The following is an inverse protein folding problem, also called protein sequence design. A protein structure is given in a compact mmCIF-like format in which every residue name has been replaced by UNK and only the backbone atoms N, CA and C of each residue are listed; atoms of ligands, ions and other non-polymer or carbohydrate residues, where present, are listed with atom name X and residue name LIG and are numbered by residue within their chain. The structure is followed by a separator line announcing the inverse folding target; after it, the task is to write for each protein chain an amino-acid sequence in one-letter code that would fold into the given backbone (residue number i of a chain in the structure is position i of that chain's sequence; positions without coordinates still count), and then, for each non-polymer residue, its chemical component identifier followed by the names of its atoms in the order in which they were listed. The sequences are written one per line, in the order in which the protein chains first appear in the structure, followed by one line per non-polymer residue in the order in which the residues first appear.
data_IF_166151966521
#
_entry.id   IF_166151966521
#
_cell.length_a   1.000
_cell.length_b   1.000
_cell.length_c   1.000
_cell.angle_alpha   90.00
_cell.angle_beta   90.00
_cell.angle_gamma   90.00
#
_symmetry.space_group_name_H-M   'P 1'
#
loop_
_entity.id
_entity.type
_entity.pdbx_description
1 polymer ?
#
# COMPACT_ATOMS: atom_id res chain seq x y z
N UNK A 1 9.05 -9.83 18.16
CA UNK A 1 8.22 -9.92 17.37
C UNK A 1 9.29 -8.99 16.08
N UNK A 2 9.05 -9.65 14.98
CA UNK A 2 10.21 -8.81 14.17
C UNK A 2 9.20 -7.44 13.26
N UNK A 3 9.16 -6.60 13.43
CA UNK A 3 7.95 -5.48 13.06
C UNK A 3 9.49 -4.64 12.08
N UNK A 4 10.89 -4.67 12.24
CA UNK A 4 11.50 -3.55 11.60
C UNK A 4 12.31 -4.39 10.17
N UNK A 5 12.32 -4.19 9.45
CA UNK A 5 13.53 -4.48 8.35
C UNK A 5 13.53 -3.92 7.03
N UNK A 6 14.97 -3.59 6.51
CA UNK A 6 15.35 -3.07 5.41
C UNK A 6 14.74 -2.86 3.51
N UNK A 7 13.94 -2.73 3.64
CA UNK A 7 13.63 -2.74 2.27
C UNK A 7 14.42 -2.39 0.92
N UNK A 8 13.87 -2.22 -0.27
CA UNK A 8 14.13 -1.75 -1.41
C UNK A 8 13.59 -1.05 -2.48
N UNK A 9 13.59 -0.08 -2.59
CA UNK A 9 13.11 0.98 -4.01
C UNK A 9 13.59 0.58 -5.34
N UNK A 10 13.07 -0.18 -6.38
CA UNK A 10 13.51 -0.92 -7.68
C UNK A 10 12.74 0.21 -8.28
N UNK A 11 12.68 0.35 -9.78
CA UNK A 11 12.65 0.99 -10.91
C UNK A 11 13.02 0.06 -11.91
N UNK A 12 12.00 -0.56 -12.69
CA UNK A 12 12.25 -1.36 -13.54
C UNK A 12 11.58 -1.14 -15.38
N UNK A 13 12.32 0.12 -15.44
CA UNK A 13 12.30 0.64 -16.59
C UNK A 13 11.35 1.26 -17.06
N UNK A 14 11.15 2.20 -18.24
CA UNK A 14 11.19 3.32 -19.16
C UNK A 14 10.00 2.54 -19.80
N UNK A 15 8.77 1.92 -19.80
CA UNK A 15 7.25 1.77 -20.04
C UNK A 15 6.10 2.34 -18.83
N UNK A 16 6.38 1.72 -17.95
CA UNK A 16 5.20 2.26 -17.16
C UNK A 16 6.24 2.73 -15.94
N UNK A 17 5.86 4.21 -15.49
CA UNK A 17 6.58 4.80 -14.52
C UNK A 17 5.87 4.20 -13.06
N UNK A 18 6.17 2.97 -12.92
CA UNK A 18 5.73 2.11 -11.68
C UNK A 18 7.20 1.99 -10.90
N UNK A 19 7.20 2.32 -9.45
CA UNK A 19 7.96 2.20 -8.80
C UNK A 19 7.60 0.98 -7.80
N UNK A 20 8.30 0.18 -7.33
CA UNK A 20 8.21 -1.21 -6.57
C UNK A 20 9.06 -0.80 -5.48
N UNK A 21 7.93 -0.75 -4.55
CA UNK A 21 8.85 -0.89 -2.79
C UNK A 21 8.49 -2.29 -2.19
N UNK A 22 10.09 -3.30 -2.20
CA UNK A 22 10.09 -4.54 -1.65
C UNK A 22 10.14 -4.54 0.01
N UNK A 23 9.11 -5.23 0.60
CA UNK A 23 8.86 -5.40 2.06
C UNK A 23 9.57 -7.11 2.30
N UNK A 24 9.91 -6.59 3.26
CA UNK A 24 11.22 -7.56 3.97
C UNK A 24 10.39 -9.14 4.37
N UNK A 25 10.55 -10.54 4.11
CA UNK A 25 9.92 -11.30 4.37
C UNK A 25 9.69 -11.54 6.08
N UNK A 26 10.18 -11.15 6.81
CA UNK A 26 9.58 -11.15 8.30
C UNK A 26 9.13 -9.91 8.59
N UNK A 27 8.35 -8.57 8.01
CA UNK A 27 7.57 -8.08 7.91
C UNK A 27 6.13 -8.53 6.96
N UNK A 28 6.64 -8.86 5.99
CA UNK A 28 5.28 -9.79 5.00
C UNK A 28 4.63 -11.06 5.47
N UNK A 29 5.34 -11.57 6.49
CA UNK A 29 5.16 -12.76 7.46
C UNK A 29 4.23 -12.15 8.90
N UNK A 30 4.45 -11.19 9.33
CA UNK A 30 4.06 -10.90 10.89
C UNK A 30 2.14 -10.86 10.40
N UNK A 31 1.45 -11.55 11.57
CA UNK A 31 0.21 -11.78 11.39
C UNK A 31 -0.61 -10.27 11.52
N UNK A 32 -0.06 -8.82 12.12
CA UNK A 32 -0.37 -7.61 11.90
C UNK A 32 0.04 -6.63 10.60
N UNK A 33 0.24 -7.98 9.84
CA UNK A 33 0.46 -6.92 8.18
C UNK A 33 -0.82 -6.98 7.74
N UNK A 34 -0.73 -5.74 7.81
CA UNK A 34 -2.39 -5.13 7.04
C UNK A 34 -2.84 -5.37 5.78
N UNK A 35 -2.14 -6.35 5.07
CA UNK A 35 -2.59 -6.11 3.60
C UNK A 35 -2.48 -7.78 3.10
N UNK A 36 -3.19 -8.24 1.88
CA UNK A 36 -3.16 -9.84 1.33
C UNK A 36 -2.75 -9.76 0.23
N UNK A 37 -2.10 -10.39 -0.56
CA UNK A 37 -1.94 -10.60 -1.94
C UNK A 37 -3.04 -10.39 -2.83
N UNK A 38 -2.90 -9.24 -3.77
CA UNK A 38 -3.68 -8.82 -4.80
C UNK A 38 -4.57 -8.32 -4.25
N UNK A 39 -5.03 -7.50 -3.34
CA UNK A 39 -5.59 -6.24 -2.56
C UNK A 39 -5.06 -5.30 -3.15
N UNK A 40 -6.22 -3.96 -3.37
CA UNK A 40 -6.24 -2.76 -3.84
C UNK A 40 -5.63 -1.97 -2.82
N UNK A 41 -4.82 -1.23 -2.82
CA UNK A 41 -4.47 -0.05 -1.32
C UNK A 41 -4.29 1.51 -1.83
N UNK A 42 -5.11 2.28 -0.88
CA UNK A 42 -4.16 3.42 -1.40
C UNK A 42 -3.22 4.05 -1.39
N UNK A 43 -2.23 4.99 -1.70
CA UNK A 43 -0.91 4.73 -1.84
C UNK A 43 -0.49 6.94 -1.71
N UNK A 44 -0.30 7.71 -0.44
CA UNK A 44 -0.23 8.74 -0.42
C UNK A 44 0.93 8.79 0.24
N UNK A 45 1.62 10.48 0.25
CA UNK A 45 2.58 11.19 0.43
C UNK A 45 2.03 11.94 1.90
N UNK A 46 2.50 11.84 2.72
CA UNK A 46 2.60 12.41 4.06
C UNK A 46 4.07 13.14 4.54
N UNK A 47 3.68 14.43 4.52
CA UNK A 47 5.62 15.06 4.50
C UNK A 47 6.18 14.34 4.10
N UNK A 48 7.83 13.55 4.58
CA UNK A 48 8.72 12.40 4.21
C UNK A 48 8.10 11.17 4.21
N UNK A 49 7.00 10.84 4.66
CA UNK A 49 6.42 9.84 4.91
C UNK A 49 5.91 9.16 3.01
N UNK A 50 5.60 7.64 2.93
CA UNK A 50 4.85 7.60 2.00
C UNK A 50 3.68 6.15 2.84
N UNK A 51 2.59 6.61 2.89
CA UNK A 51 1.92 5.87 3.92
C UNK A 51 0.58 5.46 2.83
N UNK A 52 0.76 3.64 3.11
CA UNK A 52 -0.11 2.36 2.39
C UNK A 52 -1.27 2.26 3.73
N UNK A 53 -2.38 2.35 2.71
CA UNK A 53 -3.52 2.01 3.81
C UNK A 53 -4.46 0.90 2.97
N UNK A 54 -5.45 0.02 3.44
CA UNK A 54 -6.48 -0.28 2.94
C UNK A 54 -7.20 0.71 1.74
N UNK A 55 -7.73 0.00 0.87
CA UNK A 55 -8.26 0.29 -0.13
C UNK A 55 -9.37 1.06 0.55
N UNK A 56 -10.07 2.10 0.99
CA UNK A 56 -11.92 2.05 1.29
C UNK A 56 -12.33 2.65 0.32
N UNK A 57 -12.95 1.91 -0.73
CA UNK A 57 -13.96 1.77 -1.79
C UNK A 57 -14.59 2.90 -1.28
N UNK A 58 -15.18 4.07 -1.15
CA UNK A 58 -16.43 4.72 -0.25
C UNK A 58 -17.54 4.08 -1.10
N UNK A 59 -17.96 3.92 -0.60
CA UNK A 59 -19.25 2.89 -0.63
C UNK A 59 -20.13 3.80 -1.70
N UNK A 60 -20.36 3.72 -2.91
CA UNK A 60 -21.70 4.26 -3.77
C UNK A 60 -22.63 4.86 -3.23
N UNK A 61 -23.16 4.15 -2.15
CA UNK A 61 -24.47 4.65 -1.00
C UNK A 61 -24.80 6.08 -0.74
N UNK A 62 -23.47 7.07 -0.43
CA UNK A 62 -23.46 7.83 0.27
C UNK A 62 -24.08 9.37 -1.12
N UNK A 63 -23.98 8.74 -2.33
CA UNK A 63 -24.23 10.05 -3.28
C UNK A 63 -25.63 9.63 -3.58
N UNK A 64 -26.42 8.80 -3.52
CA UNK A 64 -28.03 8.23 -3.61
C UNK A 64 -28.40 9.09 -3.08
N UNK A 65 -28.43 9.50 -1.68
CA UNK A 65 -28.97 10.45 -0.56
C UNK A 65 -28.86 11.63 -0.65
N UNK A 66 -28.15 12.53 -1.68
CA UNK A 66 -28.12 13.90 -1.97
C UNK A 66 -28.50 14.54 -3.92
N UNK A 67 -29.52 13.57 -4.07
CA UNK A 67 -29.56 14.18 -5.19
C UNK A 67 -31.51 13.96 -5.25
#
# INVERSE_FOLDING_TARGET
MAGIGKGKVVDKGKKYSKIFIYIPQKVALDTRFPFKNGEDVTVRIEGEKLVIEKWKAESREQKSLKL
#
